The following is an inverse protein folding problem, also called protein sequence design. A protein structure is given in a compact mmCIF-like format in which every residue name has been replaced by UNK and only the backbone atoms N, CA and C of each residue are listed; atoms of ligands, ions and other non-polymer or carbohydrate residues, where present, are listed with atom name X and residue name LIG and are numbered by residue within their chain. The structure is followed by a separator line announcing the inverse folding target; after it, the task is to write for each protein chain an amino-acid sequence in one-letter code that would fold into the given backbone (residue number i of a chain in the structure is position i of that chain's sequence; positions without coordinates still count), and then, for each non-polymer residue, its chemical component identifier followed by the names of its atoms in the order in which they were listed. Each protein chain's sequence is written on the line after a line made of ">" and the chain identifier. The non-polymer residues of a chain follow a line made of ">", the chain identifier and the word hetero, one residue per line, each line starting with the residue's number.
data_IF_870216155047
#
_entry.id   IF_870216155047
#
_cell.length_a   1.000
_cell.length_b   1.000
_cell.length_c   1.000
_cell.angle_alpha   90.00
_cell.angle_beta   90.00
_cell.angle_gamma   90.00
#
_symmetry.space_group_name_H-M   'P 1'
#
loop_
_entity.id
_entity.type
_entity.pdbx_description
1 polymer ?
#
# COMPACT_ATOMS: atom_id res chain seq x y z
N UNK A 1 -1.47 -28.71 -4.93
CA UNK A 1 -1.02 -27.92 -6.15
C UNK A 1 -1.25 -26.39 -5.18
N UNK A 2 0.21 -25.72 -5.89
CA UNK A 2 0.50 -24.53 -5.21
C UNK A 2 -0.46 -23.56 -5.99
N UNK A 3 -1.33 -22.59 -5.15
CA UNK A 3 -2.18 -21.52 -5.22
C UNK A 3 -1.07 -20.14 -5.97
N UNK A 4 0.23 -20.57 -5.90
CA UNK A 4 1.14 -19.43 -6.25
C UNK A 4 1.03 -18.13 -7.17
N UNK A 5 0.59 -18.96 -8.52
CA UNK A 5 0.78 -18.65 -10.04
C UNK A 5 -0.69 -17.95 -9.58
N UNK A 6 -1.73 -18.39 -9.27
CA UNK A 6 -2.93 -17.63 -9.25
C UNK A 6 -2.83 -16.25 -8.10
N UNK A 7 -1.98 -16.23 -7.25
CA UNK A 7 -2.07 -15.07 -6.37
C UNK A 7 -1.05 -14.20 -6.95
N UNK A 8 -0.02 -14.57 -7.33
CA UNK A 8 0.54 -13.29 -8.38
C UNK A 8 -0.28 -12.81 -9.73
N UNK A 9 -1.12 -13.74 -10.51
CA UNK A 9 -1.84 -13.03 -11.56
C UNK A 9 -3.15 -11.96 -10.76
N UNK A 10 -3.59 -12.27 -9.66
CA UNK A 10 -4.41 -11.10 -8.70
C UNK A 10 -3.28 -10.27 -8.42
N UNK A 11 -2.24 -9.98 -7.88
CA UNK A 11 -1.33 -9.12 -7.46
C UNK A 11 -1.10 -8.17 -8.88
N UNK A 12 -0.95 -8.78 -9.68
CA UNK A 12 0.02 -8.13 -11.41
C UNK A 12 -1.27 -7.38 -11.33
N UNK A 13 -2.80 -7.65 -11.41
CA UNK A 13 -4.26 -7.12 -12.01
C UNK A 13 -3.99 -5.68 -10.71
N UNK A 14 -3.62 -6.46 -10.02
CA UNK A 14 -4.46 -5.22 -8.75
C UNK A 14 -3.08 -4.10 -8.95
N UNK A 15 -2.05 -4.51 -9.22
CA UNK A 15 -0.79 -3.19 -9.38
C UNK A 15 -1.57 -2.18 -11.04
N UNK A 16 -1.72 -3.43 -11.89
CA UNK A 16 -2.12 -2.43 -13.29
C UNK A 16 -3.39 -1.47 -13.30
N UNK A 17 -4.20 -2.02 -12.47
CA UNK A 17 -5.59 -1.63 -12.03
C UNK A 17 -5.67 -0.20 -11.14
N UNK A 18 -4.85 -0.18 -10.64
CA UNK A 18 -4.54 0.74 -9.03
C UNK A 18 -3.69 1.85 -9.33
N UNK A 19 -2.48 1.43 -10.15
CA UNK A 19 -1.29 2.88 -10.06
C UNK A 19 -1.67 3.15 -11.54
N UNK A 20 -1.60 4.65 -11.19
CA UNK A 20 -1.43 5.45 -12.66
C UNK A 20 0.06 5.02 -12.81
N UNK A 21 0.11 5.11 -14.47
CA UNK A 21 0.62 4.92 -15.67
C UNK A 21 2.15 5.95 -15.45
N UNK A 22 1.29 7.11 -15.13
CA UNK A 22 2.07 8.36 -15.34
C UNK A 22 3.16 8.10 -13.51
N UNK A 23 2.80 7.95 -13.02
CA UNK A 23 3.41 7.84 -11.76
C UNK A 23 4.42 6.73 -11.87
N UNK A 24 4.50 5.34 -13.09
CA UNK A 24 5.59 4.37 -13.39
C UNK A 24 6.75 5.07 -13.65
N UNK A 25 6.68 6.07 -14.18
CA UNK A 25 8.17 6.50 -14.91
C UNK A 25 8.72 7.18 -14.05
N UNK A 26 8.13 8.00 -12.98
CA UNK A 26 8.81 8.79 -12.24
C UNK A 26 9.67 7.48 -10.96
N UNK A 27 9.21 6.80 -10.78
CA UNK A 27 9.56 5.47 -9.37
C UNK A 27 10.15 4.42 -9.58
N UNK A 28 9.88 4.02 -10.87
CA UNK A 28 10.82 2.84 -11.34
C UNK A 28 11.87 3.03 -12.41
N UNK A 29 11.21 3.85 -13.47
CA UNK A 29 12.69 4.64 -14.52
C UNK A 29 13.73 5.24 -13.94
N UNK A 30 13.25 6.53 -13.26
CA UNK A 30 14.30 7.72 -12.72
C UNK A 30 14.98 7.04 -11.64
N UNK A 31 15.97 7.18 -11.64
CA UNK A 31 17.06 6.45 -10.73
C UNK A 31 16.66 6.98 -9.22
N UNK A 32 16.52 8.31 -9.01
CA UNK A 32 16.24 8.97 -8.16
C UNK A 32 15.15 8.51 -7.10
N UNK A 33 13.74 8.54 -8.44
CA UNK A 33 12.85 8.24 -7.72
C UNK A 33 12.94 6.84 -7.07
N UNK A 34 13.36 5.87 -7.92
CA UNK A 34 13.46 4.49 -7.15
C UNK A 34 14.06 4.26 -5.76
N UNK A 35 15.29 5.05 -6.06
CA UNK A 35 15.82 5.36 -4.33
C UNK A 35 15.46 5.56 -3.77
N UNK A 36 14.79 6.61 -3.90
CA UNK A 36 13.55 7.73 -2.61
C UNK A 36 12.76 6.87 -2.18
N UNK A 37 11.77 5.78 -3.39
CA UNK A 37 10.86 5.51 -3.35
C UNK A 37 10.48 3.49 -3.46
N UNK A 38 10.37 3.83 -4.53
CA UNK A 38 10.38 2.36 -4.59
C UNK A 38 10.89 1.39 -3.60
N UNK A 39 12.15 1.48 -3.96
CA UNK A 39 13.14 0.56 -2.99
C UNK A 39 13.15 0.60 -1.51
N UNK A 40 13.01 1.39 -0.75
CA UNK A 40 12.34 1.86 0.84
C UNK A 40 10.84 1.54 0.35
N UNK A 41 9.74 1.40 0.10
CA UNK A 41 8.92 0.84 0.11
C UNK A 41 8.45 -0.62 0.34
N UNK A 42 9.72 -1.27 -1.26
CA UNK A 42 9.98 -2.67 -1.16
C UNK A 42 10.47 -3.44 0.61
N UNK A 43 11.76 -2.49 1.04
CA UNK A 43 12.61 -2.91 2.15
C UNK A 43 11.54 -2.84 3.04
N UNK A 44 10.56 -1.76 3.35
CA UNK A 44 9.47 -1.63 4.56
C UNK A 44 8.38 -3.28 4.64
N UNK A 45 7.96 -3.61 3.11
CA UNK A 45 7.20 -4.53 3.10
C UNK A 45 7.57 -5.90 3.46
N UNK A 46 9.29 -6.31 3.23
CA UNK A 46 10.22 -7.43 3.46
C UNK A 46 10.34 -7.15 5.11
N UNK A 47 10.36 -5.98 5.44
CA UNK A 47 10.17 -5.96 7.14
C UNK A 47 9.42 -6.01 7.94
N UNK A 48 7.88 -5.52 7.28
CA UNK A 48 6.92 -6.03 8.01
C UNK A 48 6.54 -7.45 7.69
N UNK A 49 6.54 -8.31 6.72
CA UNK A 49 6.74 -9.43 6.45
C UNK A 49 7.45 -10.32 7.21
N UNK A 50 8.47 -9.99 7.76
CA UNK A 50 9.31 -10.65 8.48
C UNK A 50 8.87 -10.34 10.23
N UNK A 51 8.06 -9.22 10.24
CA UNK A 51 7.89 -8.65 12.07
C UNK A 51 6.68 -9.59 11.95
N UNK A 52 5.34 -10.06 10.51
CA UNK A 52 4.78 -11.13 11.20
C UNK A 52 4.88 -12.45 11.41
N UNK A 53 6.04 -12.99 10.86
CA UNK A 53 6.73 -14.22 10.87
C UNK A 53 7.20 -14.14 12.81
N UNK A 54 7.88 -13.35 13.00
CA UNK A 54 8.03 -13.32 14.43
C UNK A 54 6.92 -13.45 15.54
N UNK A 55 5.72 -12.97 15.00
CA UNK A 55 4.37 -13.03 15.41
C UNK A 55 3.98 -15.20 15.81
N UNK A 56 4.35 -15.72 14.83
CA UNK A 56 4.22 -16.81 14.66
C UNK A 56 4.74 -17.78 15.94
N UNK A 57 3.71 -18.58 16.62
CA UNK A 57 4.00 -19.46 17.60
C UNK A 57 5.08 -20.57 17.78
N UNK A 58 4.90 -21.31 16.45
CA UNK A 58 5.69 -22.28 15.86
C UNK A 58 7.18 -21.94 15.48
N UNK A 59 7.71 -20.57 15.57
CA UNK A 59 9.02 -20.23 15.43
C UNK A 59 9.79 -20.48 16.35
N UNK A 60 11.22 -20.73 16.12
CA UNK A 60 12.51 -20.76 17.20
C UNK A 60 12.58 -19.72 17.68
N UNK A 61 13.30 -19.79 18.96
CA UNK A 61 13.59 -18.49 19.28
C UNK A 61 14.67 -17.78 18.46
N UNK A 62 15.62 -18.80 18.09
CA UNK A 62 17.32 -18.16 17.48
C UNK A 62 16.18 -17.62 15.79
N UNK A 63 15.52 -18.26 15.34
CA UNK A 63 14.63 -17.83 14.03
C UNK A 63 14.27 -16.30 14.08
N UNK A 64 12.83 -16.14 15.46
CA UNK A 64 12.58 -15.04 16.20
C UNK A 64 13.38 -13.99 16.14
N UNK A 65 14.56 -14.06 16.85
CA UNK A 65 15.73 -12.93 16.84
C UNK A 65 16.51 -12.50 15.67
N UNK A 66 16.81 -13.59 14.14
CA UNK A 66 17.37 -13.05 13.25
C UNK A 66 15.84 -12.41 12.17
N UNK A 67 15.22 -13.11 12.10
CA UNK A 67 14.66 -12.06 12.05
C UNK A 67 13.83 -10.51 11.99
N UNK A 68 13.62 -10.78 13.70
CA UNK A 68 13.97 -9.39 14.56
C UNK A 68 15.11 -8.30 14.36
N UNK A 69 16.01 -9.10 14.42
CA UNK A 69 17.18 -8.10 13.46
C UNK A 69 17.24 -7.44 12.06
N UNK A 70 16.78 -8.54 11.03
CA UNK A 70 16.71 -8.22 9.84
C UNK A 70 15.84 -7.05 9.53
N UNK A 71 14.73 -7.62 10.19
CA UNK A 71 13.22 -6.72 10.06
C UNK A 71 14.11 -5.10 10.73
N UNK A 72 14.58 -5.06 11.61
CA UNK A 72 15.21 -3.85 12.38
C UNK A 72 15.74 -2.70 11.61
N UNK A 73 16.60 -3.91 10.63
CA UNK A 73 17.74 -3.37 9.77
C UNK A 73 17.08 -2.75 8.54
N UNK A 74 16.02 -3.34 7.62
CA UNK A 74 15.52 -3.06 6.87
C UNK A 74 14.45 -1.64 7.31
N UNK A 75 13.62 -2.04 8.00
CA UNK A 75 12.74 -0.53 8.68
C UNK A 75 13.47 0.36 9.04
N UNK A 76 14.54 0.83 9.84
CA UNK A 76 15.23 1.43 9.74
C UNK A 76 16.09 2.37 8.72
N UNK A 77 16.45 1.29 7.40
CA UNK A 77 16.69 1.64 6.32
C UNK A 77 15.72 1.88 5.48
N UNK A 78 14.78 1.74 5.44
CA UNK A 78 13.57 1.99 4.33
C UNK A 78 13.05 3.74 5.17
N UNK A 79 13.34 3.81 6.35
CA UNK A 79 12.63 5.21 7.24
C UNK A 79 13.96 5.80 6.23
N UNK A 80 14.77 5.46 6.21
CA UNK A 80 15.81 6.49 5.13
C UNK A 80 15.68 7.09 3.90
N UNK A 81 14.47 7.04 3.17
CA UNK A 81 14.09 7.15 1.72
C UNK A 81 13.42 8.32 2.04
N UNK A 82 11.80 8.31 1.70
CA UNK A 82 10.68 9.00 1.61
C UNK A 82 10.05 9.33 3.47
N UNK A 83 9.64 10.35 3.73
CA UNK A 83 9.25 10.46 5.15
C UNK A 83 7.48 9.90 4.70
N UNK A 84 7.13 9.57 4.05
CA UNK A 84 6.03 8.89 3.81
C UNK A 84 6.00 7.37 4.24
N UNK A 85 7.18 7.00 3.56
CA UNK A 85 7.70 5.58 3.82
C UNK A 85 7.65 5.40 5.28
N UNK A 86 8.42 6.23 5.71
CA UNK A 86 9.14 6.42 7.13
C UNK A 86 7.81 6.54 8.18
N UNK A 87 7.08 7.40 7.76
CA UNK A 87 5.64 7.19 8.98
C UNK A 87 4.48 6.23 8.63
N UNK A 88 4.72 5.64 7.30
CA UNK A 88 3.94 4.35 7.09
C UNK A 88 4.55 3.27 7.83
N UNK A 89 5.45 2.87 7.56
CA UNK A 89 6.28 2.09 8.39
C UNK A 89 6.04 1.61 9.68
N UNK A 90 6.56 2.91 10.81
CA UNK A 90 6.19 3.28 11.61
C UNK A 90 4.80 3.12 12.50
N UNK A 91 3.44 3.38 11.59
CA UNK A 91 2.43 3.13 11.85
C UNK A 91 2.10 1.44 11.63
N UNK A 92 2.46 1.05 10.60
CA UNK A 92 2.25 -0.25 10.41
C UNK A 92 2.82 -1.83 11.42
N UNK A 93 4.23 -0.95 12.05
CA UNK A 93 4.63 -1.42 12.87
C UNK A 93 3.88 -1.81 14.34
N UNK A 94 4.31 -0.51 14.42
CA UNK A 94 3.00 -0.03 15.79
C UNK A 94 1.61 -0.68 15.68
N UNK A 95 1.12 -0.79 14.87
CA UNK A 95 -0.37 -1.58 14.35
C UNK A 95 -0.26 -3.30 14.52
N UNK A 96 0.99 -3.75 14.41
CA UNK A 96 1.12 -5.02 14.26
C UNK A 96 1.36 -5.71 15.41
N UNK A 97 1.98 -4.41 16.34
CA UNK A 97 2.66 -4.63 17.89
C UNK A 97 1.49 -4.90 18.63
N UNK A 98 0.45 -3.85 18.38
CA UNK A 98 -1.26 -3.75 19.21
C UNK A 98 -2.16 -4.99 18.90
N UNK A 99 -2.11 -5.35 17.68
CA UNK A 99 -2.88 -6.45 17.35
C UNK A 99 -2.40 -7.64 17.67
N UNK A 100 -1.09 -8.11 17.98
CA UNK A 100 -0.36 -9.24 18.56
C UNK A 100 -0.41 -9.27 20.40
N UNK A 101 -0.42 -7.59 20.27
CA UNK A 101 -0.80 -7.58 21.82
C UNK A 101 -1.94 -7.92 22.85
N UNK A 102 -3.32 -7.53 21.34
CA UNK A 102 -4.67 -7.79 21.79
C UNK A 102 -4.94 -9.46 21.56
N UNK A 103 -4.00 -9.88 21.03
CA UNK A 103 -4.19 -11.33 20.32
C UNK A 103 -3.62 -12.34 21.92
N UNK A 104 -2.34 -11.95 22.23
CA UNK A 104 -1.44 -12.56 23.44
C UNK A 104 -1.36 -12.20 24.73
N UNK A 105 -2.02 -10.65 24.68
CA UNK A 105 -2.01 -9.86 26.17
C UNK A 105 -0.35 -9.89 26.61
N UNK A 106 0.73 -10.18 26.00
CA UNK A 106 1.94 -9.85 25.89
C UNK A 106 2.80 -8.97 24.93
N UNK A 107 3.53 -8.02 25.37
CA UNK A 107 4.05 -6.85 24.97
C UNK A 107 5.71 -7.93 23.94
N UNK A 108 5.86 -8.28 22.64
CA UNK A 108 7.39 -8.86 22.76
C UNK A 108 8.45 -7.79 22.27
N UNK A 109 9.32 -7.97 22.87
CA UNK A 109 10.84 -7.14 22.89
C UNK A 109 11.30 -7.24 21.83
N UNK A 110 10.72 -7.85 20.81
CA UNK A 110 11.43 -7.80 19.22
C UNK A 110 10.11 -7.18 18.54
N UNK A 111 8.84 -7.14 19.09
CA UNK A 111 8.23 -6.22 17.82
C UNK A 111 8.72 -4.57 18.72
N UNK A 112 8.65 -4.40 19.75
CA UNK A 112 9.62 -3.41 19.97
C UNK A 112 10.29 -2.42 19.51
N UNK A 113 12.05 -3.68 19.45
CA UNK A 113 13.02 -3.31 18.79
C UNK A 113 12.99 -3.46 17.68
N UNK A 114 12.10 -3.60 16.65
CA UNK A 114 11.55 -3.43 15.06
C UNK A 114 11.12 -2.40 15.18
N UNK A 115 9.86 -1.61 16.21
CA UNK A 115 9.62 -0.64 15.62
C UNK A 115 10.05 0.65 16.13
N UNK A 116 11.04 0.61 17.21
CA UNK A 116 12.19 1.53 17.87
C UNK A 116 13.12 1.93 16.64
N UNK A 117 13.38 1.06 15.81
CA UNK A 117 14.51 1.03 14.77
C UNK A 117 14.03 1.47 13.99
N UNK A 118 13.22 1.69 13.19
CA UNK A 118 12.21 2.07 12.31
C UNK A 118 12.00 3.77 12.77
N UNK A 119 11.59 3.79 14.06
CA UNK A 119 11.21 5.16 14.58
C UNK A 119 12.43 6.37 14.96
N UNK A 120 13.79 4.90 15.43
CA UNK A 120 14.89 6.25 14.80
C UNK A 120 15.23 6.27 13.86
N UNK A 121 15.18 5.34 12.54
CA UNK A 121 15.35 6.09 11.34
C UNK A 121 14.52 7.26 10.63
N UNK A 122 13.08 6.99 11.53
CA UNK A 122 11.90 8.42 10.66
C UNK A 122 12.62 9.45 11.23
N UNK A 123 12.86 9.08 12.42
CA UNK A 123 13.53 10.95 13.45
C UNK A 123 14.93 11.71 12.54
N UNK A 124 15.63 10.54 12.08
CA UNK A 124 16.89 10.92 11.76
C UNK A 124 16.37 11.62 10.02
N UNK A 125 15.88 10.80 9.20
CA UNK A 125 15.28 11.42 8.26
C UNK A 125 14.43 12.43 8.27
N UNK A 126 13.10 12.90 9.57
CA UNK A 126 12.51 13.98 9.55
C UNK A 126 13.47 15.10 9.96
N UNK A 127 14.47 15.13 10.53
CA UNK A 127 15.19 16.20 11.49
C UNK A 127 16.19 16.41 9.94
N UNK A 128 16.60 16.00 9.08
CA UNK A 128 17.50 15.87 7.52
C UNK A 128 16.97 17.61 7.73
N UNK A 129 18.72 18.78 7.35
CA UNK A 129 18.14 19.89 6.95
C UNK A 129 17.45 19.90 5.61
N UNK A 130 17.82 19.00 4.78
CA UNK A 130 16.63 19.19 3.34
C UNK A 130 15.22 19.18 3.01
N UNK A 131 14.99 18.98 4.47
CA UNK A 131 13.26 18.77 4.28
C UNK A 131 12.97 20.23 4.85
N UNK A 132 13.72 20.66 6.02
CA UNK A 132 13.57 21.97 6.47
C UNK A 132 13.53 22.94 5.05
N UNK A 133 14.46 23.00 4.56
CA UNK A 133 14.93 23.88 3.33
C UNK A 133 13.94 24.12 2.33
N UNK A 134 13.26 22.40 2.01
CA UNK A 134 12.30 22.79 0.93
C UNK A 134 10.76 23.24 1.90
N UNK A 135 10.82 23.03 3.01
CA UNK A 135 9.16 23.42 3.73
C UNK A 135 9.32 24.61 3.60
N UNK A 136 10.74 25.67 3.55
CA UNK A 136 10.53 27.34 3.94
C UNK A 136 10.53 27.75 2.46
N UNK A 137 10.89 27.04 1.12
CA UNK A 137 10.71 27.03 -0.12
C UNK A 137 9.28 26.91 -0.54
N UNK A 138 8.80 26.24 -0.01
CA UNK A 138 6.91 25.92 -0.27
C UNK A 138 5.85 26.61 0.79
N UNK A 139 6.24 26.56 1.97
CA UNK A 139 5.18 26.78 2.99
C UNK A 139 5.59 28.29 3.57
N UNK A 140 6.70 28.82 3.61
CA UNK A 140 7.05 29.78 3.94
C UNK A 140 7.54 28.95 5.19
N UNK A 141 8.06 30.29 6.05
CA UNK A 141 8.36 29.85 7.31
C UNK A 141 7.40 29.25 8.67
N UNK A 142 7.91 28.15 9.22
CA UNK A 142 7.01 27.49 10.06
C UNK A 142 6.54 26.52 10.20
N UNK A 143 6.52 25.37 11.03
CA UNK A 143 5.56 24.43 10.96
C UNK A 143 4.24 24.36 11.33
N UNK A 144 3.11 24.00 10.12
CA UNK A 144 1.59 24.74 9.98
C UNK A 144 0.92 23.07 10.67
N UNK A 145 1.02 22.44 11.42
CA UNK A 145 0.52 21.22 11.95
C UNK A 145 -1.13 21.54 11.37
N UNK A 146 -1.75 22.12 11.88
CA UNK A 146 -3.06 22.25 11.96
C UNK A 146 -3.49 22.58 10.63
N UNK A 147 -2.48 23.25 9.70
CA UNK A 147 -2.89 22.84 7.96
C UNK A 147 -2.82 21.85 6.94
N UNK A 148 -1.73 21.11 7.85
CA UNK A 148 -1.08 19.65 7.53
C UNK A 148 -2.13 18.59 7.81
N UNK A 149 -3.12 18.80 8.80
CA UNK A 149 -4.27 18.07 9.85
C UNK A 149 -5.40 17.93 8.33
N UNK A 150 -5.85 18.96 8.37
CA UNK A 150 -6.83 19.73 7.54
C UNK A 150 -6.62 19.34 6.31
N UNK A 151 -5.80 19.38 5.40
CA UNK A 151 -5.23 19.18 3.96
C UNK A 151 -4.81 17.64 3.74
N UNK A 152 -4.34 16.91 5.09
CA UNK A 152 -4.41 15.47 4.58
C UNK A 152 -5.75 14.78 4.65
N UNK A 153 -6.52 15.31 5.39
CA UNK A 153 -8.13 15.03 5.60
C UNK A 153 -8.72 14.45 4.34
N UNK A 154 -9.01 16.44 3.82
CA UNK A 154 -9.02 16.33 2.48
C UNK A 154 -8.91 15.73 1.49
N UNK A 155 -7.37 15.43 1.19
CA UNK A 155 -7.00 14.95 0.41
C UNK A 155 -7.23 13.65 0.29
N UNK A 156 -6.91 12.78 1.28
CA UNK A 156 -7.26 11.44 1.43
C UNK A 156 -8.88 11.26 1.06
N UNK A 157 -9.70 12.05 1.31
CA UNK A 157 -11.29 12.27 0.87
C UNK A 157 -11.25 12.50 -0.66
N UNK A 158 -10.57 13.42 -1.66
CA UNK A 158 -10.50 13.55 -2.81
C UNK A 158 -9.79 12.17 -3.48
N UNK A 159 -8.77 12.08 -2.84
CA UNK A 159 -7.86 10.30 -3.35
C UNK A 159 -8.08 9.23 -3.29
N UNK A 160 -9.04 8.90 -2.24
CA UNK A 160 -9.79 7.93 -2.11
C UNK A 160 -11.56 7.92 -3.61
N UNK A 161 -11.86 9.29 -3.53
CA UNK A 161 -13.05 9.15 -4.34
C UNK A 161 -12.52 9.30 -5.82
N UNK A 162 -11.19 9.83 -6.14
CA UNK A 162 -10.43 9.26 -7.42
C UNK A 162 -10.45 7.67 -7.69
N UNK A 163 -10.00 7.39 -6.70
CA UNK A 163 -9.53 5.74 -6.81
C UNK A 163 -10.62 4.88 -7.36
N UNK A 164 -11.73 5.25 -6.60
CA UNK A 164 -12.96 4.42 -6.80
C UNK A 164 -13.49 4.92 -8.30
N UNK A 165 -13.55 5.83 -9.08
CA UNK A 165 -14.04 6.15 -10.32
C UNK A 165 -12.85 6.00 -11.17
N UNK A 166 -11.86 6.22 -11.14
CA UNK A 166 -10.86 6.23 -12.32
C UNK A 166 -9.93 5.44 -12.29
N UNK A 167 -10.31 4.19 -10.71
CA UNK A 167 -9.81 3.35 -11.31
C UNK A 167 -10.75 2.04 -11.41
N UNK A 168 -9.93 0.92 -11.59
CA UNK A 168 -10.73 -0.64 -10.92
C UNK A 168 -11.61 -0.79 -9.16
N UNK A 169 -10.82 0.62 -8.34
CA UNK A 169 -10.62 -0.35 -7.16
C UNK A 169 -12.26 -0.63 -6.56
N UNK A 170 -13.32 0.19 -7.01
CA UNK A 170 -14.58 -0.47 -6.74
C UNK A 170 -15.16 -2.17 -7.20
N UNK A 171 -14.75 -2.77 -8.66
CA UNK A 171 -14.84 -4.07 -8.84
C UNK A 171 -13.73 -5.29 -8.26
N UNK A 172 -12.67 -4.25 -7.61
CA UNK A 172 -11.37 -4.88 -6.82
C UNK A 172 -11.93 -5.51 -5.35
N UNK A 173 -13.26 -4.29 -4.63
CA UNK A 173 -13.65 -4.01 -3.79
C UNK A 173 -14.40 -5.04 -3.22
N UNK A 174 -15.68 -5.29 -4.22
CA UNK A 174 -16.50 -6.52 -4.36
C UNK A 174 -15.90 -8.02 -4.35
N UNK A 175 -14.70 -7.74 -5.16
CA UNK A 175 -14.31 -9.39 -5.50
C UNK A 175 -13.37 -9.75 -3.73
N UNK A 176 -12.62 -8.59 -3.07
CA UNK A 176 -12.67 -9.11 -2.40
C UNK A 176 -13.30 -9.17 -0.77
N UNK A 177 -14.72 -8.85 -1.12
CA UNK A 177 -15.92 -9.12 -0.43
C UNK A 177 -16.06 -10.34 -0.46
N UNK A 178 -16.39 -11.09 -1.61
CA UNK A 178 -16.53 -12.33 -2.11
C UNK A 178 -15.33 -13.63 -1.38
N UNK A 179 -14.04 -13.29 -2.09
CA UNK A 179 -13.06 -13.66 -1.31
C UNK A 179 -13.16 -14.00 0.71
N UNK A 180 -13.69 -12.58 1.23
CA UNK A 180 -14.12 -12.59 2.54
C UNK A 180 -15.33 -13.92 2.52
N UNK A 181 -16.30 -13.71 2.14
CA UNK A 181 -16.95 -14.98 2.35
C UNK A 181 -16.59 -16.10 2.29
N UNK A 182 -16.27 -16.33 1.13
CA UNK A 182 -15.51 -17.93 1.12
C UNK A 182 -14.48 -18.27 1.78
N UNK A 183 -13.45 -17.40 2.18
CA UNK A 183 -12.15 -17.65 3.32
C UNK A 183 -12.95 -18.13 4.92
N UNK A 184 -14.10 -16.93 5.22
CA UNK A 184 -14.78 -17.21 6.08
C UNK A 184 -15.06 -18.72 6.46
N UNK A 185 -15.91 -19.62 5.44
CA UNK A 185 -16.63 -20.97 5.80
C UNK A 185 -14.99 -21.59 5.48
N UNK A 186 -13.59 -21.47 5.08
CA UNK A 186 -12.63 -22.35 4.96
C UNK A 186 -12.07 -22.29 6.30
N UNK A 187 -11.38 -21.14 6.92
CA UNK A 187 -10.04 -21.16 7.55
C UNK A 187 -11.06 -19.95 9.12
N UNK A 188 -10.52 -20.67 10.44
CA UNK A 188 -10.49 -19.93 11.63
C UNK A 188 -9.98 -18.78 11.60
N UNK A 189 -11.26 -18.01 11.30
CA UNK A 189 -10.79 -16.19 11.39
C UNK A 189 -10.81 -15.61 13.04
N UNK A 190 -10.20 -15.22 13.24
CA UNK A 190 -10.86 -14.65 14.79
C UNK A 190 -11.34 -13.25 14.61
N UNK A 191 -12.96 -13.24 14.65
CA UNK A 191 -13.59 -11.80 14.34
C UNK A 191 -13.02 -10.64 14.70
N UNK A 192 -12.88 -10.73 16.13
CA UNK A 192 -12.45 -9.52 16.94
C UNK A 192 -11.09 -9.36 16.61
N UNK A 193 -9.88 -9.85 16.56
CA UNK A 193 -9.00 -9.41 16.16
C UNK A 193 -8.13 -9.03 14.90
N UNK A 194 -9.43 -9.78 14.10
CA UNK A 194 -9.10 -8.83 12.18
C UNK A 194 -9.88 -8.46 12.16
N UNK A 195 -11.14 -7.62 12.84
CA UNK A 195 -11.52 -6.57 12.94
C UNK A 195 -10.76 -5.06 13.60
N UNK A 196 -10.35 -5.55 14.16
CA UNK A 196 -9.46 -4.46 14.92
C UNK A 196 -8.09 -4.27 14.07
N UNK A 197 -7.15 -5.08 13.78
CA UNK A 197 -6.28 -5.34 12.15
C UNK A 197 -6.97 -4.38 11.33
N UNK A 198 -8.49 -4.46 10.87
CA UNK A 198 -8.73 -3.86 9.73
C UNK A 198 -9.15 -2.35 9.80
N UNK A 199 -9.73 -2.50 10.68
CA UNK A 199 -10.11 -0.50 11.20
C UNK A 199 -8.73 -0.02 11.38
N UNK A 200 -7.70 -0.85 11.99
CA UNK A 200 -6.60 0.34 12.23
C UNK A 200 -5.62 -0.01 11.32
N UNK A 201 -5.80 -0.59 9.94
CA UNK A 201 -5.55 -0.21 8.87
C UNK A 201 -5.87 0.89 7.58
N UNK A 202 -7.33 0.94 8.08
CA UNK A 202 -7.83 2.56 7.27
C UNK A 202 -7.07 3.54 7.67
N UNK A 203 -6.51 3.90 8.73
CA UNK A 203 -5.84 5.58 8.76
C UNK A 203 -4.34 5.27 8.03
N UNK A 204 -3.75 4.07 7.61
CA UNK A 204 -2.66 4.26 6.70
C UNK A 204 -2.18 4.82 5.41
N UNK A 205 -3.49 5.30 4.88
CA UNK A 205 -3.09 6.53 3.90
C UNK A 205 -2.93 7.78 4.49
N UNK A 206 -3.81 7.76 5.61
CA UNK A 206 -3.06 9.45 6.22
C UNK A 206 -2.44 9.52 6.72
N UNK A 207 -1.77 8.75 7.70
CA UNK A 207 -0.39 8.31 7.85
C UNK A 207 0.88 8.34 7.12
N UNK A 208 0.64 7.29 5.84
CA UNK A 208 1.70 8.29 4.74
C UNK A 208 1.54 9.89 4.21
N UNK A 209 0.57 10.17 4.03
CA UNK A 209 0.07 11.61 3.63
C UNK A 209 0.44 12.45 4.37
N UNK A 210 0.45 12.93 6.06
CA UNK A 210 0.46 13.27 6.51
C UNK A 210 2.32 13.99 6.36
N UNK A 211 2.97 13.37 6.41
CA UNK A 211 4.62 13.59 6.42
C UNK A 211 4.59 14.67 5.28
N UNK A 212 4.12 14.16 4.01
CA UNK A 212 3.73 14.61 2.64
C UNK A 212 3.26 16.37 2.98
N UNK A 213 2.00 16.63 3.06
CA UNK A 213 1.19 17.28 3.64
C UNK A 213 1.91 18.33 4.43
N UNK A 214 2.90 18.17 5.70
CA UNK A 214 3.91 19.03 6.65
C UNK A 214 4.71 19.49 5.51
N UNK A 215 5.29 18.21 5.00
CA UNK A 215 6.83 18.51 4.58
C UNK A 215 6.75 20.00 3.02
N UNK A 216 5.61 19.85 2.47
CA UNK A 216 5.03 20.67 1.45
C UNK A 216 4.25 21.70 1.75
N UNK A 217 3.75 21.91 2.71
CA UNK A 217 2.63 23.00 3.46
C UNK A 217 1.30 23.03 3.31
N UNK A 218 1.31 21.88 2.28
CA UNK A 218 0.04 21.47 1.54
C UNK A 218 -0.39 22.05 0.49
N UNK A 219 -0.16 23.01 -0.13
CA UNK A 219 0.04 23.15 -1.55
C UNK A 219 0.31 22.45 -2.89
N UNK A 220 1.20 21.57 -2.65
CA UNK A 220 1.37 20.88 -3.59
C UNK A 220 2.49 19.30 -3.50
N UNK A 221 2.01 18.36 -3.89
CA UNK A 221 2.52 16.29 -3.44
C UNK A 221 2.54 16.13 -5.07
N UNK A 222 3.95 15.88 -4.81
CA UNK A 222 4.38 15.36 -5.85
C UNK A 222 4.16 14.10 -6.03
N UNK A 223 3.97 13.77 -7.81
CA UNK A 223 2.79 12.42 -8.15
C UNK A 223 3.67 11.26 -7.48
N UNK A 224 4.39 11.39 -7.42
CA UNK A 224 5.73 10.07 -7.17
C UNK A 224 5.62 9.51 -5.63
N UNK A 225 4.62 10.77 -4.42
CA UNK A 225 4.32 10.62 -3.51
C UNK A 225 2.94 9.70 -3.45
N UNK A 226 1.92 9.88 -4.13
CA UNK A 226 0.89 8.87 -4.56
C UNK A 226 1.36 7.27 -4.63
N UNK A 227 2.08 7.12 -5.13
CA UNK A 227 2.38 5.85 -5.54
C UNK A 227 2.20 5.12 -3.93
N UNK A 228 2.96 5.26 -2.71
CA UNK A 228 3.00 5.13 -1.35
C UNK A 228 1.87 5.08 -1.01
N UNK A 229 1.12 6.70 -1.09
CA UNK A 229 -0.22 6.70 -0.63
C UNK A 229 -1.48 5.72 -1.23
N UNK A 230 -1.40 5.87 -2.09
CA UNK A 230 -2.25 5.32 -2.76
C UNK A 230 -2.21 3.90 -2.99
N UNK A 231 -1.10 3.27 -2.83
CA UNK A 231 -0.81 1.66 -2.55
C UNK A 231 -1.15 1.83 -0.78
N UNK A 232 -1.07 2.67 -0.03
CA UNK A 232 -1.42 2.21 1.48
C UNK A 232 -3.02 2.35 1.82
N UNK A 233 -3.18 3.08 1.01
CA UNK A 233 -5.30 2.93 0.66
C UNK A 233 -5.82 2.39 0.08
N UNK A 234 -5.24 1.56 -0.58
CA UNK A 234 -5.73 0.83 -1.39
C UNK A 234 -5.68 -0.68 -0.66
N UNK A 235 -4.77 -1.22 -0.11
CA UNK A 235 -4.49 -2.03 0.93
C UNK A 235 -5.28 -2.07 2.05
N UNK A 236 -5.53 -1.15 2.43
CA UNK A 236 -6.03 -0.87 3.75
C UNK A 236 -7.74 -1.07 3.13
N UNK A 237 -8.17 -0.12 2.05
CA UNK A 237 -9.56 -0.61 1.61
C UNK A 237 -9.55 -1.86 1.52
N UNK A 238 -8.91 -3.01 0.54
CA UNK A 238 -9.10 -4.48 0.21
C UNK A 238 -9.32 -4.97 1.59
N UNK A 239 -8.56 -4.73 2.51
CA UNK A 239 -8.34 -5.19 3.60
C UNK A 239 -10.01 -5.13 4.65
N UNK A 240 -10.29 -4.02 4.42
CA UNK A 240 -11.69 -4.03 5.51
C UNK A 240 -12.71 -4.19 4.12
N UNK A 241 -12.46 -4.52 3.18
CA UNK A 241 -13.62 -5.30 1.89
C UNK A 241 -13.78 -6.80 2.48
N UNK A 242 -12.50 -7.38 2.29
CA UNK A 242 -11.93 -8.90 2.91
C UNK A 242 -12.25 -8.92 4.37
N UNK A 243 -12.47 -7.95 5.05
CA UNK A 243 -13.61 -8.54 6.74
C UNK A 243 -14.94 -7.92 6.94
N UNK A 244 -15.33 -7.14 6.02
CA UNK A 244 -16.69 -7.42 5.88
C UNK A 244 -17.30 -8.27 4.92
N UNK A 245 -16.75 -9.00 4.01
CA UNK A 245 -17.11 -10.58 3.72
C UNK A 245 -17.36 -11.24 4.56
N UNK A 246 -16.07 -11.51 5.67
CA UNK A 246 -16.11 -12.14 6.55
C UNK A 246 -17.20 -12.48 7.32
N UNK A 247 -17.74 -10.32 8.10
CA UNK A 247 -18.75 -10.29 8.51
C UNK A 247 -19.92 -10.91 8.16
N UNK A 248 -20.16 -10.73 6.54
CA UNK A 248 -21.17 -10.64 6.26
C UNK A 248 -21.81 -12.30 6.03
N UNK A 249 -20.57 -13.76 5.89
CA UNK A 249 -20.62 -14.65 6.31
C UNK A 249 -20.99 -15.17 7.47
N UNK A 250 -20.47 -14.53 8.30
CA UNK A 250 -20.63 -14.38 10.10
C UNK A 250 -21.92 -14.24 10.83
N UNK A 251 -22.10 -13.13 10.40
CA UNK A 251 -22.87 -12.49 11.44
C UNK A 251 -24.62 -12.49 10.24
N UNK A 252 -24.59 -12.11 9.41
CA UNK A 252 -26.05 -12.45 8.28
C UNK A 252 -25.84 -13.97 7.55
N UNK A 253 -24.95 -15.18 7.61
CA UNK A 253 -25.21 -16.26 7.81
C UNK A 253 -25.23 -16.67 5.66
N UNK A 254 -24.75 -15.86 5.01
CA UNK A 254 -24.37 -15.93 3.39
C UNK A 254 -23.66 -16.99 3.51
N UNK A 255 -24.50 -17.62 2.41
CA UNK A 255 -23.98 -19.12 2.10
C UNK A 255 -22.47 -19.07 1.51
N UNK A 256 -21.77 -20.15 2.22
CA UNK A 256 -20.11 -19.95 1.41
C UNK A 256 -20.01 -20.85 1.06
N UNK A 257 -21.25 -21.58 0.54
CA UNK A 257 -21.39 -22.33 -0.79
C UNK A 257 -20.48 -22.47 -2.10
N UNK A 258 -19.52 -22.92 -1.96
CA UNK A 258 -18.17 -23.13 -2.70
C UNK A 258 -18.85 -22.80 -4.19
N UNK A 259 -19.61 -22.82 -4.66
CA UNK A 259 -20.49 -23.43 -5.92
C UNK A 259 -21.03 -21.25 -6.48
N UNK A 260 -21.07 -20.85 -5.22
CA UNK A 260 -22.14 -19.47 -6.16
C UNK A 260 -20.56 -18.64 -5.74
N UNK A 261 -20.38 -18.83 -4.60
CA UNK A 261 -19.11 -18.00 -4.77
C UNK A 261 -18.34 -17.76 -5.67
N UNK A 262 -17.70 -19.09 -6.03
CA UNK A 262 -16.63 -19.45 -7.29
C UNK A 262 -17.38 -18.62 -8.29
N UNK A 263 -18.22 -18.90 -8.81
CA UNK A 263 -19.09 -17.97 -9.93
C UNK A 263 -19.01 -16.60 -9.95
N UNK A 264 -19.29 -16.18 -8.92
CA UNK A 264 -19.15 -14.61 -8.22
C UNK A 264 -17.74 -14.58 -8.77
N UNK A 265 -17.10 -14.89 -8.16
CA UNK A 265 -15.49 -14.41 -8.32
C UNK A 265 -14.84 -14.56 -10.22
N UNK A 266 -15.61 -15.48 -10.69
CA UNK A 266 -15.58 -15.53 -12.04
C UNK A 266 -15.71 -14.57 -13.01
N UNK A 267 -16.96 -14.30 -12.48
CA UNK A 267 -17.75 -13.03 -12.94
C UNK A 267 -16.78 -11.94 -12.81
N UNK A 268 -16.44 -11.94 -11.75
CA UNK A 268 -15.62 -10.27 -11.24
C UNK A 268 -14.30 -10.72 -11.84
N UNK A 269 -14.10 -11.58 -12.02
CA UNK A 269 -12.36 -11.76 -12.62
C UNK A 269 -12.83 -11.53 -14.30
N UNK A 270 -13.37 -11.61 -14.60
CA UNK A 270 -13.82 -11.54 -16.33
C UNK A 270 -14.28 -10.18 -16.19
N UNK A 271 -14.76 -9.56 -15.53
CA UNK A 271 -14.79 -7.86 -15.47
C UNK A 271 -13.79 -7.73 -15.31
N UNK A 272 -12.84 -7.71 -14.40
CA UNK A 272 -11.24 -7.21 -14.47
C UNK A 272 -10.49 -7.24 -14.97
N UNK A 273 -10.90 -8.38 -16.16
CA UNK A 273 -9.69 -8.36 -17.39
C UNK A 273 -10.67 -7.30 -18.24
N UNK A 274 -11.96 -7.90 -18.83
CA UNK A 274 -12.50 -6.97 -20.12
C UNK A 274 -12.51 -5.72 -19.83
N UNK A 275 -12.78 -5.04 -18.82
CA UNK A 275 -12.59 -3.52 -18.52
C UNK A 275 -11.83 -2.85 -18.95
N UNK A 276 -10.73 -2.84 -18.63
CA UNK A 276 -9.61 -2.47 -18.96
C UNK A 276 -9.29 -2.47 -20.20
N UNK A 277 -9.98 -3.28 -21.09
CA UNK A 277 -9.84 -3.08 -22.34
C UNK A 277 -10.55 -2.73 -23.45
N UNK A 278 -11.84 -2.28 -22.14
CA UNK A 278 -12.89 -1.49 -23.44
C UNK A 278 -13.14 -0.10 -22.84
N UNK A 279 -12.80 -0.09 -21.72
CA UNK A 279 -13.25 1.67 -20.91
C UNK A 279 -11.86 2.72 -21.43
N UNK A 280 -12.31 3.59 -22.18
CA UNK A 280 -11.05 4.46 -22.31
C UNK A 280 -10.12 5.50 -21.85
N UNK A 281 -10.88 5.62 -20.93
CA UNK A 281 -10.58 6.80 -19.37
C UNK A 281 -9.57 5.97 -18.60
N UNK A 282 -9.84 4.07 -18.65
CA UNK A 282 -8.79 3.75 -18.04
C UNK A 282 -7.15 3.76 -18.55
N UNK A 283 -6.53 3.39 -17.67
CA UNK A 283 -4.89 3.53 -18.20
C UNK A 283 -4.74 2.21 -18.95
N UNK A 284 -4.45 1.27 -18.57
CA UNK A 284 -4.47 0.02 -19.52
C UNK A 284 -4.90 0.07 -20.91
N UNK A 285 -6.35 0.42 -21.11
CA UNK A 285 -7.06 0.84 -22.35
C UNK A 285 -5.95 1.95 -23.01
N UNK A 286 -5.35 3.50 -22.38
CA UNK A 286 -4.58 4.04 -22.83
C UNK A 286 -3.54 3.83 -23.45
N UNK A 287 -2.72 2.49 -22.59
CA UNK A 287 -1.76 2.17 -23.15
C UNK A 287 -1.55 0.71 -23.90
N UNK A 288 -2.35 0.05 -23.75
CA UNK A 288 -2.98 -0.96 -25.54
C UNK A 288 -3.18 0.01 -26.51
N UNK A 289 -3.68 0.99 -26.62
CA UNK A 289 -4.11 2.14 -27.34
C UNK A 289 -2.45 2.56 -28.13
N UNK A 290 -1.62 3.27 -26.90
CA UNK A 290 -0.76 3.30 -27.93
C UNK A 290 0.50 2.22 -28.35
N UNK A 291 0.20 1.47 -27.72
CA UNK A 291 1.30 0.28 -27.78
C UNK A 291 0.44 0.03 -29.44
N UNK A 292 -0.71 -0.31 -29.99
CA UNK A 292 -1.72 -0.74 -31.29
C UNK A 292 -1.00 0.72 -32.02
N UNK A 293 -1.32 2.20 -31.94
CA UNK A 293 -1.32 2.95 -32.77
C UNK A 293 0.10 3.06 -33.28
N UNK A 294 1.37 2.24 -32.37
CA UNK A 294 2.72 2.94 -32.81
C UNK A 294 3.03 4.19 -31.70
N UNK A 295 2.33 4.48 -31.01
CA UNK A 295 2.88 5.85 -30.70
C UNK A 295 3.86 5.57 -29.89
N UNK A 296 4.25 4.89 -28.83
CA UNK A 296 5.21 4.10 -28.27
C UNK A 296 6.77 4.02 -28.85
N UNK A 297 6.56 3.66 -30.39
CA UNK A 297 7.76 3.25 -31.25
C UNK A 297 8.28 4.53 -31.80
N UNK A 298 7.45 5.64 -32.74
CA UNK A 298 7.79 7.03 -32.55
C UNK A 298 8.13 8.06 -31.51
N UNK A 299 7.35 7.51 -30.50
CA UNK A 299 8.43 8.53 -29.40
C UNK A 299 9.92 7.54 -29.45
N UNK A 300 9.89 6.25 -28.99
CA UNK A 300 11.06 6.11 -28.91
C UNK A 300 12.34 6.41 -29.87
N UNK A 301 11.62 6.28 -31.44
CA UNK A 301 12.42 6.95 -32.59
C UNK A 301 12.84 8.15 -32.55
N UNK A 302 11.75 8.94 -32.21
CA UNK A 302 12.32 10.62 -31.28
C UNK A 302 13.33 10.46 -30.98
N UNK A 303 13.13 9.88 -29.51
CA UNK A 303 14.35 10.38 -28.45
C UNK A 303 15.82 9.26 -29.19
N UNK A 304 15.64 8.27 -29.78
CA UNK A 304 16.67 7.87 -30.18
C UNK A 304 17.43 8.75 -31.43
N UNK A 305 16.85 9.36 -31.63
CA UNK A 305 17.42 10.65 -33.03
C UNK A 305 18.19 12.09 -32.32
N UNK A 306 17.64 12.39 -31.01
CA UNK A 306 17.81 13.16 -29.95
C UNK A 306 19.25 12.99 -29.68
N UNK A 307 19.23 11.54 -29.20
CA UNK A 307 20.65 11.37 -28.21
C UNK A 307 21.86 10.53 -29.40
N UNK A 308 21.69 10.41 -30.72
CA UNK A 308 22.62 10.41 -31.69
C UNK A 308 23.28 11.40 -32.50
N UNK A 309 23.21 12.71 -31.97
CA UNK A 309 23.47 13.94 -32.19
C UNK A 309 24.53 14.25 -31.17
#
# INVERSE_FOLDING_TARGET
>A
KSLMPFKAVILTLFFLTVVNADVYAEIYFWFSGAVAYSMPFSLMLIALTLFLFISKKESSSRGKKVCAGIAAVLLFLSSGGSLAVAGLGCYMALMLTAVFFLSTGKVSRYHLAVFAAGFAGALINAAAPGNFSRHDGTAGAGLHFGQAIAYTVRMFAEESGRLFRETMLGLVFLVMIAAGVYLSGRCRIALREYGVAAVFALPAGLVAYFPVALGYGGYYVPNRCYFIIDTALVISLLNLALFLGVCCHRLWGLSSDGHTVTVMLYICLAALIVTPLTVEELPLYRVARYVHNGSYRDYYEKCRAIYAY
#
